data_IF_157884762198
#
_entry.id   IF_157884762198
#
_cell.length_a   1.000
_cell.length_b   1.000
_cell.length_c   1.000
_cell.angle_alpha   90.00
_cell.angle_beta   90.00
_cell.angle_gamma   90.00
#
_symmetry.space_group_name_H-M   'P 1'
#
loop_
_entity.id
_entity.type
_entity.pdbx_description
1 polymer ?
#
# COMPACT_ATOMS: atom_id res chain seq x y z
N UNK A 1 14.62 -19.43 8.92
CA UNK A 1 15.09 -18.90 7.81
C UNK A 1 15.15 -20.16 6.23
N UNK A 2 16.65 -20.88 7.00
CA UNK A 2 17.20 -22.11 5.82
C UNK A 2 15.62 -23.23 5.27
N UNK A 3 14.62 -23.20 6.32
CA UNK A 3 13.30 -23.82 6.08
C UNK A 3 12.38 -22.94 4.95
N UNK A 4 12.31 -21.16 5.16
CA UNK A 4 11.62 -20.58 4.80
C UNK A 4 12.34 -20.40 2.74
N UNK A 5 13.81 -20.42 2.56
CA UNK A 5 13.85 -20.79 1.52
C UNK A 5 13.87 -22.17 0.39
N UNK A 6 13.89 -23.05 1.11
CA UNK A 6 13.59 -24.16 0.92
C UNK A 6 12.03 -24.26 0.71
N UNK A 7 10.69 -23.37 1.17
CA UNK A 7 9.54 -23.56 1.29
C UNK A 7 9.27 -22.44 0.23
N UNK A 8 9.46 -22.19 -0.18
CA UNK A 8 9.32 -20.08 -0.26
C UNK A 8 8.24 -20.56 -2.20
N UNK A 9 8.83 -21.30 -2.65
CA UNK A 9 8.25 -21.95 -4.02
C UNK A 9 7.08 -22.42 -3.81
N UNK A 10 6.96 -23.38 -2.73
CA UNK A 10 5.77 -23.95 -2.42
C UNK A 10 4.90 -23.31 -1.86
N UNK A 11 5.03 -22.05 -0.93
CA UNK A 11 4.34 -20.92 -0.35
C UNK A 11 4.02 -20.30 -1.73
N UNK A 12 4.67 -20.15 -2.36
CA UNK A 12 4.16 -19.32 -3.63
C UNK A 12 3.36 -20.14 -4.62
N UNK A 13 3.20 -21.79 -5.17
CA UNK A 13 2.45 -22.18 -5.52
C UNK A 13 0.58 -22.14 -4.58
N UNK A 14 0.97 -21.57 -3.80
CA UNK A 14 -0.16 -21.99 -3.01
C UNK A 14 -1.03 -20.71 -2.99
N UNK A 15 -0.30 -19.33 -3.08
CA UNK A 15 -0.88 -18.29 -3.15
C UNK A 15 -0.98 -18.27 -4.59
N UNK A 16 -1.05 -18.85 -5.68
CA UNK A 16 -1.23 -18.87 -6.86
C UNK A 16 -2.65 -19.66 -7.06
N UNK A 17 -2.49 -20.59 -6.49
CA UNK A 17 -3.66 -21.41 -6.34
C UNK A 17 -5.06 -20.56 -5.89
N UNK A 18 -4.68 -20.00 -4.19
CA UNK A 18 -5.69 -19.27 -3.56
C UNK A 18 -6.09 -17.89 -4.89
N UNK A 19 -4.98 -17.56 -5.37
CA UNK A 19 -5.69 -16.33 -6.26
C UNK A 19 -7.13 -17.01 -7.44
N UNK A 20 -6.44 -18.36 -7.93
CA UNK A 20 -7.04 -19.08 -9.11
C UNK A 20 -8.76 -19.26 -8.21
N UNK A 21 -8.61 -19.56 -6.69
CA UNK A 21 -9.92 -19.71 -6.63
C UNK A 21 -11.05 -18.47 -6.04
N UNK A 22 -9.71 -17.15 -5.58
CA UNK A 22 -10.89 -16.05 -5.32
C UNK A 22 -10.92 -15.59 -6.75
N UNK A 23 -10.73 -15.50 -7.39
CA UNK A 23 -11.00 -15.17 -8.90
C UNK A 23 -12.88 -16.03 -9.40
N UNK A 24 -12.84 -17.23 -8.93
CA UNK A 24 -13.87 -17.88 -9.47
C UNK A 24 -14.75 -17.19 -8.44
N UNK A 25 -14.71 -16.89 -7.11
CA UNK A 25 -15.95 -16.49 -6.40
C UNK A 25 -15.79 -15.27 -6.08
N UNK A 26 -14.93 -14.53 -6.28
CA UNK A 26 -15.14 -12.65 -6.41
C UNK A 26 -15.75 -12.00 -7.86
N UNK A 27 -15.50 -13.35 -8.83
CA UNK A 27 -16.19 -12.62 -10.37
C UNK A 27 -16.20 -10.99 -10.57
N UNK A 28 -16.71 -9.99 -10.94
CA UNK A 28 -16.71 -9.15 -11.28
C UNK A 28 -16.87 -7.66 -10.00
N UNK A 29 -17.31 -8.65 -8.78
CA UNK A 29 -16.77 -7.47 -7.62
C UNK A 29 -16.09 -6.61 -7.63
N UNK A 30 -16.07 -5.78 -7.01
CA UNK A 30 -14.72 -4.96 -6.66
C UNK A 30 -14.66 -4.88 -4.91
N UNK A 31 -13.50 -5.90 -4.65
CA UNK A 31 -13.74 -6.32 -3.37
C UNK A 31 -13.15 -5.18 -2.39
N UNK A 32 -13.58 -5.09 -1.43
CA UNK A 32 -12.90 -3.99 0.12
C UNK A 32 -12.08 -4.67 1.20
N UNK A 33 -13.55 -5.36 1.71
CA UNK A 33 -13.30 -6.31 2.71
C UNK A 33 -14.22 -7.07 2.99
N UNK A 34 -13.58 -8.60 3.63
CA UNK A 34 -14.40 -9.43 3.92
C UNK A 34 -14.90 -9.83 5.25
N UNK A 35 -16.22 -10.01 5.79
CA UNK A 35 -15.79 -10.50 7.22
C UNK A 35 -15.93 -11.52 7.18
N UNK A 36 -16.94 -11.64 8.72
CA UNK A 36 -17.16 -13.18 9.15
C UNK A 36 -17.59 -14.24 8.64
N UNK A 37 -18.39 -13.99 7.53
CA UNK A 37 -19.00 -14.67 6.43
C UNK A 37 -17.90 -14.86 5.40
N UNK A 38 -16.34 -14.56 5.14
CA UNK A 38 -15.88 -14.75 4.53
C UNK A 38 -16.25 -14.48 2.55
N UNK A 39 -16.97 -13.09 2.89
CA UNK A 39 -17.19 -13.04 0.98
C UNK A 39 -16.91 -11.62 1.03
N UNK A 40 -15.80 -11.14 -0.33
CA UNK A 40 -15.94 -9.85 -0.39
C UNK A 40 -16.97 -8.94 -0.70
N UNK A 41 -17.20 -7.54 0.13
CA UNK A 41 -18.37 -6.79 -0.20
C UNK A 41 -18.23 -6.64 -1.88
N UNK A 42 -18.69 -5.95 -2.30
CA UNK A 42 -18.90 -4.84 -4.06
C UNK A 42 -19.16 -3.72 -3.39
N UNK A 43 -17.80 -2.77 -3.51
CA UNK A 43 -17.74 -1.59 -3.45
C UNK A 43 -17.87 -0.64 -4.83
N UNK A 44 -18.53 0.67 -4.68
CA UNK A 44 -18.07 1.15 -5.52
C UNK A 44 -16.74 1.52 -6.65
N UNK A 45 -17.07 1.55 -7.72
CA UNK A 45 -15.88 1.38 -8.67
C UNK A 45 -14.68 2.82 -8.27
N UNK A 46 -15.19 3.93 -7.62
CA UNK A 46 -14.30 4.76 -7.87
C UNK A 46 -13.91 4.94 -5.80
N UNK A 47 -13.77 3.54 -5.31
CA UNK A 47 -13.08 3.91 -3.85
C UNK A 47 -11.47 3.13 -4.29
N UNK A 48 -10.82 4.21 -2.89
CA UNK A 48 -9.50 4.08 -3.56
C UNK A 48 -8.92 2.29 -3.29
N UNK A 49 -9.50 1.37 -2.90
CA UNK A 49 -9.11 0.04 -2.77
C UNK A 49 -9.60 -0.98 -3.88
N UNK A 50 -10.50 -0.58 -4.64
CA UNK A 50 -10.50 -0.86 -6.56
C UNK A 50 -9.04 -1.45 -7.39
N UNK A 51 -7.90 -1.13 -7.37
CA UNK A 51 -6.95 -0.92 -8.14
C UNK A 51 -6.28 -2.04 -7.46
N UNK A 52 -6.76 -3.20 -5.88
CA UNK A 52 -5.78 -3.90 -5.71
C UNK A 52 -6.03 -5.52 -6.17
N UNK A 53 -7.57 -5.35 -5.99
CA UNK A 53 -7.78 -6.85 -6.86
C UNK A 53 -7.15 -6.99 -8.25
N UNK A 54 -7.44 -6.01 -8.98
CA UNK A 54 -6.90 -6.48 -10.39
C UNK A 54 -5.20 -6.28 -10.56
N UNK A 55 -4.70 -5.89 -9.29
CA UNK A 55 -3.43 -5.84 -8.96
C UNK A 55 -2.80 -7.09 -8.61
N UNK A 56 -3.43 -7.74 -8.14
CA UNK A 56 -3.44 -9.02 -7.54
C UNK A 56 -3.65 -10.29 -9.19
N UNK A 57 -4.15 -9.76 -9.61
CA UNK A 57 -4.45 -10.66 -11.06
C UNK A 57 -3.50 -10.33 -11.86
N UNK A 58 -2.87 -9.22 -11.88
CA UNK A 58 -1.68 -8.79 -13.15
C UNK A 58 -0.18 -9.16 -12.47
N UNK A 59 -0.43 -9.55 -10.79
CA UNK A 59 0.98 -9.84 -10.47
C UNK A 59 0.91 -11.08 -10.62
N UNK A 60 0.02 -12.03 -10.69
CA UNK A 60 0.07 -13.39 -10.81
C UNK A 60 0.34 -13.91 -12.31
N UNK A 61 -0.36 -13.25 -12.94
CA UNK A 61 0.16 -13.05 -14.80
C UNK A 61 1.10 -12.97 -15.06
N UNK A 62 2.07 -11.95 -14.45
CA UNK A 62 3.11 -11.72 -15.07
C UNK A 62 4.36 -13.10 -14.14
N UNK A 63 3.96 -13.26 -13.14
CA UNK A 63 4.58 -14.53 -12.73
C UNK A 63 4.57 -15.82 -13.16
N UNK A 64 2.92 -16.30 -13.69
CA UNK A 64 2.89 -17.30 -14.24
C UNK A 64 2.31 -17.42 -15.67
N UNK A 65 2.10 -16.25 -16.46
CA UNK A 65 2.12 -16.45 -17.86
C UNK A 65 0.39 -17.01 -18.02
N UNK A 66 -0.17 -17.14 -16.92
CA UNK A 66 -1.32 -17.19 -17.23
C UNK A 66 -2.71 -16.26 -17.53
N UNK A 67 -2.83 -16.62 -19.06
CA UNK A 67 -3.52 -15.47 -19.61
C UNK A 67 -5.61 -15.26 -19.32
N UNK A 68 -5.43 -16.47 -18.57
CA UNK A 68 -7.02 -15.68 -17.43
C UNK A 68 -7.02 -14.88 -16.48
N UNK A 69 -6.09 -14.83 -15.73
CA UNK A 69 -5.57 -13.51 -14.97
C UNK A 69 -5.40 -12.29 -15.35
N UNK A 70 -4.52 -12.18 -16.86
CA UNK A 70 -4.94 -10.80 -17.69
C UNK A 70 -6.22 -10.45 -18.13
N UNK A 71 -6.55 -11.82 -18.73
CA UNK A 71 -8.07 -11.71 -19.32
C UNK A 71 -9.03 -11.12 -18.18
N UNK A 72 -8.92 -11.40 -17.20
CA UNK A 72 -10.00 -10.84 -15.70
C UNK A 72 -8.99 -9.36 -15.51
N UNK A 73 -8.18 -8.82 -15.49
CA UNK A 73 -7.39 -7.67 -14.96
C UNK A 73 -7.65 -6.89 -16.38
N UNK A 74 -8.25 -7.04 -17.46
CA UNK A 74 -7.72 -6.17 -18.43
C UNK A 74 -8.54 -5.17 -18.99
N UNK A 75 -9.91 -4.93 -18.33
CA UNK A 75 -11.14 -3.92 -18.40
C UNK A 75 -11.15 -3.19 -17.43
N UNK A 76 -10.24 -3.29 -15.83
CA UNK A 76 -10.43 -2.82 -14.78
C UNK A 76 -9.81 -1.02 -14.98
N UNK A 77 -9.13 -0.76 -15.84
CA UNK A 77 -8.46 0.89 -16.27
C UNK A 77 -9.29 1.25 -17.01
N UNK A 78 -9.84 0.38 -18.04
CA UNK A 78 -11.59 1.33 -18.68
C UNK A 78 -12.28 1.71 -18.11
N UNK A 79 -12.63 0.89 -17.14
CA UNK A 79 -13.98 1.21 -16.40
C UNK A 79 -13.53 2.14 -15.30
N UNK A 80 -12.45 1.86 -14.95
CA UNK A 80 -11.94 3.03 -13.80
C UNK A 80 -11.97 4.15 -14.77
N UNK A 81 -11.15 4.68 -15.53
CA UNK A 81 -11.29 5.79 -16.24
C UNK A 81 -12.46 6.45 -17.22
N UNK A 82 -13.47 5.27 -16.70
CA UNK A 82 -15.04 6.01 -17.57
C UNK A 82 -15.79 7.00 -16.37
N UNK A 83 -15.38 6.44 -15.00
CA UNK A 83 -15.79 7.32 -14.38
C UNK A 83 -15.17 8.90 -14.26
N UNK A 84 -14.39 8.79 -14.82
CA UNK A 84 -13.52 10.78 -15.18
C UNK A 84 -14.63 11.28 -15.95
N UNK A 85 -15.49 10.80 -16.51
CA UNK A 85 -16.68 11.33 -17.62
C UNK A 85 -18.18 11.47 -16.67
N UNK A 86 -17.72 10.99 -15.26
CA UNK A 86 -19.80 11.00 -14.66
C UNK A 86 -19.06 11.50 -13.35
N UNK A 87 -20.35 12.18 -12.28
CA UNK A 87 -19.40 12.20 -10.87
C UNK A 87 -18.54 10.86 -10.53
N UNK A 88 -17.91 11.40 -9.64
CA UNK A 88 -17.02 10.39 -9.20
C UNK A 88 -16.40 11.05 -7.49
N UNK A 89 -15.57 10.50 -7.28
CA UNK A 89 -15.21 10.55 -5.59
C UNK A 89 -13.56 10.33 -5.68
N UNK A 90 -12.87 10.52 -6.66
CA UNK A 90 -11.49 10.24 -6.86
C UNK A 90 -10.43 11.25 -6.13
N UNK A 91 -9.55 11.09 -5.58
CA UNK A 91 -8.82 11.99 -4.40
C UNK A 91 -7.38 11.79 -4.71
N UNK A 92 -6.34 11.88 -3.81
CA UNK A 92 -5.17 11.34 -3.70
C UNK A 92 -4.79 9.86 -3.86
N UNK A 93 -6.31 8.89 -3.65
CA UNK A 93 -5.60 7.47 -3.74
C UNK A 93 -5.53 7.02 -5.09
N UNK A 94 -6.05 7.97 -6.17
CA UNK A 94 -5.65 7.20 -8.07
C UNK A 94 -4.59 6.63 -8.11
N UNK A 95 -2.95 6.76 -7.21
CA UNK A 95 -2.23 5.98 -7.75
C UNK A 95 -2.65 4.75 -7.03
N UNK A 96 -3.30 4.41 -5.88
CA UNK A 96 -3.65 3.25 -5.74
C UNK A 96 -4.82 2.66 -6.57
N UNK A 97 -5.27 3.10 -7.21
CA UNK A 97 -6.36 2.59 -8.40
C UNK A 97 -5.72 2.57 -9.47
N UNK A 98 -4.48 3.65 -10.06
CA UNK A 98 -4.23 3.32 -11.40
C UNK A 98 -3.08 2.58 -12.22
N UNK A 99 -2.27 2.69 -10.18
CA UNK A 99 -0.56 2.38 -10.48
C UNK A 99 -0.96 0.63 -10.66
N UNK A 100 -1.84 -0.37 -9.82
CA UNK A 100 -2.00 -1.89 -10.26
C UNK A 100 -2.79 -1.87 -11.44
N UNK A 101 -3.48 -1.31 -12.42
CA UNK A 101 -4.30 -1.43 -13.13
C UNK A 101 -3.38 -0.88 -14.23
N UNK A 102 -3.97 0.42 -14.90
CA UNK A 102 -2.98 1.33 -15.99
C UNK A 102 -1.66 1.10 -16.05
N UNK A 103 -0.55 1.59 -15.11
CA UNK A 103 0.60 1.41 -15.42
C UNK A 103 1.25 -0.40 -15.03
N UNK A 104 0.61 -1.07 -15.30
CA UNK A 104 0.84 -2.03 -14.49
C UNK A 104 0.57 -2.96 -16.20
N UNK A 105 -0.48 -2.95 -16.66
CA UNK A 105 -1.19 -3.01 -18.02
C UNK A 105 0.06 -2.76 -18.89
N UNK A 106 0.36 -1.15 -18.81
CA UNK A 106 1.00 -0.65 -19.65
C UNK A 106 2.63 -1.62 -19.76
N UNK A 107 2.87 -1.36 -18.61
CA UNK A 107 4.63 -1.94 -18.58
C UNK A 107 4.61 -3.30 -19.08
N UNK A 108 3.99 -4.22 -18.63
CA UNK A 108 3.70 -5.71 -18.99
C UNK A 108 3.28 -5.86 -20.72
N UNK A 109 2.37 -5.12 -21.37
CA UNK A 109 1.84 -5.25 -22.77
C UNK A 109 2.12 -4.24 -23.78
N UNK A 110 2.73 -3.25 -23.68
CA UNK A 110 3.00 -1.98 -24.22
C UNK A 110 1.69 -0.98 -24.52
N UNK A 111 0.24 -1.59 -23.77
CA UNK A 111 -1.04 -0.52 -24.31
C UNK A 111 -0.82 0.47 -23.66
N UNK A 112 -0.90 1.50 -25.38
CA UNK A 112 -0.69 2.87 -25.16
C UNK A 112 -1.99 3.83 -24.83
N UNK A 113 -3.21 3.02 -24.43
CA UNK A 113 -4.31 3.48 -24.01
C UNK A 113 -4.23 3.56 -22.48
N UNK A 114 -3.72 2.32 -22.11
CA UNK A 114 -3.63 1.87 -20.77
C UNK A 114 -2.50 3.39 -19.74
N UNK A 115 -1.36 3.70 -21.07
CA UNK A 115 -0.36 4.96 -20.55
C UNK A 115 -1.40 6.03 -20.48
N UNK A 116 -2.34 6.34 -21.71
CA UNK A 116 -2.98 7.65 -21.57
C UNK A 116 -4.08 7.36 -20.22
N UNK A 117 -4.62 6.28 -20.07
CA UNK A 117 -5.62 6.25 -18.70
C UNK A 117 -4.79 6.96 -17.03
N UNK A 118 -3.45 6.45 -17.07
CA UNK A 118 -2.28 6.41 -15.75
C UNK A 118 -2.01 8.00 -15.97
N UNK A 119 -1.71 8.42 -17.21
CA UNK A 119 -0.86 9.85 -17.30
C UNK A 119 -2.60 11.09 -17.12
N UNK A 120 -3.39 10.77 -17.22
CA UNK A 120 -4.40 11.46 -16.38
C UNK A 120 -4.92 11.08 -15.32
N UNK A 121 -4.44 10.13 -14.43
CA UNK A 121 -4.46 10.05 -13.14
C UNK A 121 -3.60 10.94 -12.53
N UNK A 122 -2.47 10.48 -13.44
CA UNK A 122 -1.24 11.37 -12.51
C UNK A 122 -1.33 13.09 -12.68
N UNK A 123 -2.44 13.21 -13.91
CA UNK A 123 -2.49 15.27 -14.16
C UNK A 123 -3.61 15.42 -13.31
N UNK A 124 -4.44 14.51 -12.76
CA UNK A 124 -5.23 14.83 -11.87
C UNK A 124 -4.61 14.57 -9.93
N UNK A 125 -3.74 13.75 -9.74
CA UNK A 125 -3.25 13.83 -8.47
C UNK A 125 -1.97 15.07 -8.70
N UNK A 126 -1.80 15.73 -9.77
CA UNK A 126 -0.72 16.73 -9.86
C UNK A 126 -1.63 17.92 -9.36
N UNK A 127 -2.94 17.76 -10.47
CA UNK A 127 -3.70 19.17 -10.01
C UNK A 127 -4.49 19.16 -8.24
N UNK A 128 -3.83 18.27 -7.59
CA UNK A 128 -4.21 18.29 -6.05
C UNK A 128 -3.16 18.96 -5.09
N UNK A 129 -1.85 19.31 -5.85
CA UNK A 129 -0.71 19.91 -5.22
C UNK A 129 -1.25 21.21 -4.74
N UNK A 130 -0.87 21.43 -3.21
CA UNK A 130 -0.84 23.26 -2.67
C UNK A 130 0.42 23.21 -2.94
N UNK A 131 0.97 24.79 -3.59
CA UNK A 131 1.83 24.81 -4.14
C UNK A 131 2.92 25.42 -2.65
N UNK A 132 1.88 26.90 -1.90
CA UNK A 132 2.29 27.14 -0.50
C UNK A 132 2.82 26.24 0.36
N UNK A 133 1.94 24.88 0.66
CA UNK A 133 2.40 23.97 1.72
C UNK A 133 3.14 22.87 1.00
N UNK A 134 2.99 23.03 -0.28
CA UNK A 134 4.39 22.23 -1.04
C UNK A 134 3.69 20.76 -0.30
N UNK A 135 2.52 20.09 -0.17
CA UNK A 135 1.69 18.95 -0.05
C UNK A 135 0.64 18.68 -1.30
N UNK A 136 0.61 17.35 -1.09
CA UNK A 136 -0.68 16.99 -2.12
C UNK A 136 -2.07 16.59 -0.91
N UNK A 137 -2.97 17.01 -1.18
CA UNK A 137 -4.47 17.44 -0.57
C UNK A 137 -5.08 15.93 -0.85
N UNK A 138 -5.02 15.07 0.53
CA UNK A 138 -5.73 13.71 0.66
C UNK A 138 -6.94 14.38 0.12
N UNK A 139 -7.93 14.04 0.82
CA UNK A 139 -9.76 13.93 0.72
C UNK A 139 -10.15 15.18 0.18
N UNK A 140 -11.17 14.78 -0.15
CA UNK A 140 -12.21 15.98 -0.81
C UNK A 140 -13.12 16.66 -0.08
N UNK A 141 -14.06 17.57 0.03
CA UNK A 141 -14.63 18.36 0.68
C UNK A 141 -14.05 19.61 1.45
N UNK A 142 -14.22 19.77 2.67
CA UNK A 142 -13.56 21.02 3.45
C UNK A 142 -12.31 20.23 3.79
N UNK A 143 -11.76 19.63 3.34
CA UNK A 143 -10.12 18.81 3.80
C UNK A 143 -8.87 19.74 2.93
N UNK A 144 -9.32 20.86 2.71
CA UNK A 144 -8.27 21.23 1.32
C UNK A 144 -6.82 21.64 2.06
N UNK A 145 -6.85 21.79 3.09
CA UNK A 145 -5.45 21.63 4.23
C UNK A 145 -4.90 20.21 4.37
N UNK A 146 -5.64 19.45 4.45
CA UNK A 146 -5.11 18.04 5.12
C UNK A 146 -4.23 17.46 4.04
N UNK A 147 -2.97 16.74 4.73
CA UNK A 147 -2.81 15.51 3.52
C UNK A 147 -1.94 14.32 4.83
N UNK A 148 -1.93 13.33 4.81
CA UNK A 148 -2.13 11.83 5.05
C UNK A 148 -1.18 11.30 4.44
N UNK A 149 -0.43 10.42 5.33
CA UNK A 149 0.88 9.63 5.12
C UNK A 149 0.51 8.52 3.90
N UNK A 150 -0.69 7.48 3.68
CA UNK A 150 -0.77 7.16 2.47
C UNK A 150 -0.65 7.57 0.99
N UNK A 151 -0.68 8.80 1.18
CA UNK A 151 -0.25 9.89 -0.58
C UNK A 151 1.11 9.50 -0.52
N UNK A 152 2.33 9.09 0.14
CA UNK A 152 3.62 8.73 0.29
C UNK A 152 3.72 7.63 -0.79
N UNK A 153 2.45 5.95 -0.25
CA UNK A 153 2.67 5.49 -1.85
C UNK A 153 2.25 6.12 -2.93
N UNK A 154 1.35 6.81 -3.41
CA UNK A 154 0.70 7.27 -4.40
C UNK A 154 2.00 8.17 -5.42
N UNK A 155 2.64 8.82 -4.44
CA UNK A 155 3.65 9.38 -5.29
C UNK A 155 4.65 8.47 -6.10
N UNK A 156 4.21 7.13 -6.46
CA UNK A 156 5.15 6.38 -7.46
C UNK A 156 4.12 6.69 -8.85
N UNK A 157 3.32 7.13 -8.86
CA UNK A 157 2.07 7.25 -9.87
C UNK A 157 3.02 8.55 -10.80
N UNK A 158 3.31 9.55 -9.97
CA UNK A 158 3.87 10.71 -10.60
C UNK A 158 5.40 10.84 -10.76
N UNK A 159 6.15 10.02 -10.33
CA UNK A 159 7.46 9.58 -10.89
C UNK A 159 7.63 8.66 -11.68
N UNK A 160 6.50 7.62 -11.97
CA UNK A 160 6.46 7.35 -13.14
C UNK A 160 5.92 7.98 -14.33
N UNK A 161 4.94 8.73 -13.83
CA UNK A 161 4.50 9.63 -15.06
C UNK A 161 5.64 10.70 -15.41
N UNK A 162 6.30 11.28 -14.71
CA UNK A 162 7.44 11.56 -14.57
C UNK A 162 8.77 11.35 -16.08
N UNK A 163 8.57 9.66 -15.61
CA UNK A 163 9.56 8.73 -16.80
C UNK A 163 8.80 8.93 -18.51
N UNK A 164 7.85 8.28 -18.21
CA UNK A 164 6.98 8.14 -19.21
C UNK A 164 6.54 8.96 -20.03
N UNK A 165 6.41 10.55 -19.23
CA UNK A 165 6.14 11.54 -20.63
C UNK A 165 7.31 12.28 -20.90
N UNK A 166 7.96 12.11 -19.83
CA UNK A 166 9.46 13.17 -19.96
C UNK A 166 9.17 14.38 -19.49
N UNK A 167 8.34 14.91 -19.05
CA UNK A 167 8.07 15.65 -18.22
C UNK A 167 8.19 16.16 -16.53
N UNK A 168 9.30 16.79 -15.88
CA UNK A 168 9.84 16.79 -15.12
C UNK A 168 8.69 17.28 -13.69
N UNK A 169 7.78 17.83 -14.35
CA UNK A 169 6.60 18.56 -13.35
C UNK A 169 6.03 17.84 -12.11
N UNK A 170 5.90 16.36 -12.62
CA UNK A 170 5.61 15.49 -11.80
C UNK A 170 6.46 14.86 -10.93
N UNK A 171 7.50 14.76 -11.14
CA UNK A 171 8.46 14.22 -10.14
C UNK A 171 8.99 15.64 -9.33
N UNK A 172 9.33 16.62 -9.74
CA UNK A 172 9.22 17.96 -8.93
C UNK A 172 8.20 17.83 -7.48
N UNK A 173 6.91 17.80 -8.17
CA UNK A 173 5.53 17.89 -6.82
C UNK A 173 5.87 16.46 -6.03
N UNK A 174 6.37 15.27 -6.45
CA UNK A 174 6.44 14.11 -5.96
C UNK A 174 7.43 14.20 -5.02
N UNK A 175 8.64 14.69 -5.10
CA UNK A 175 9.98 15.12 -4.50
C UNK A 175 9.31 16.11 -3.22
N UNK A 176 8.71 17.57 -3.59
CA UNK A 176 7.94 18.24 -2.84
C UNK A 176 7.58 18.33 -1.28
N UNK A 177 6.24 16.90 -2.18
CA UNK A 177 5.61 16.09 -1.10
C UNK A 177 6.38 15.33 -0.30
N UNK A 178 7.25 14.68 -0.79
CA UNK A 178 8.19 13.98 -0.24
C UNK A 178 9.13 14.42 0.82
N UNK A 179 9.63 15.86 0.54
CA UNK A 179 10.21 16.86 1.59
C UNK A 179 9.43 16.96 2.61
N UNK A 180 8.06 17.39 2.39
CA UNK A 180 6.87 17.85 3.85
C UNK A 180 6.81 16.44 4.50
N UNK A 181 6.66 15.16 3.84
CA UNK A 181 6.58 13.75 4.96
C UNK A 181 7.73 13.56 5.73
N UNK A 182 9.02 13.86 4.74
CA UNK A 182 10.20 13.68 6.12
C UNK A 182 10.14 14.71 7.07
N UNK A 183 9.46 16.16 6.52
CA UNK A 183 9.60 17.36 7.87
C UNK A 183 8.94 17.25 8.72
N UNK A 184 7.32 16.63 8.52
CA UNK A 184 6.23 17.17 9.42
C UNK A 184 5.61 15.84 9.99
N UNK A 185 5.73 14.21 8.70
CA UNK A 185 5.01 13.23 9.61
C UNK A 185 5.86 12.74 9.85
N UNK A 186 7.02 11.80 9.29
CA UNK A 186 8.27 11.31 10.11
C UNK A 186 8.66 11.90 11.38
N UNK A 187 8.34 11.41 12.46
CA UNK A 187 9.14 11.79 14.02
C UNK A 187 10.35 11.49 14.23
N UNK A 188 11.15 12.13 15.52
CA UNK A 188 12.33 11.75 15.59
C UNK A 188 12.53 10.61 16.01
N UNK A 189 11.41 9.98 16.60
CA UNK A 189 11.42 8.59 17.41
C UNK A 189 11.54 7.10 16.09
N UNK A 190 10.85 7.52 14.77
CA UNK A 190 10.80 7.32 13.56
C UNK A 190 8.98 6.82 13.78
N UNK A 191 8.14 6.93 14.98
CA UNK A 191 6.93 6.99 14.44
C UNK A 191 6.59 8.04 13.08
N UNK A 192 5.08 7.26 13.05
CA UNK A 192 4.58 8.68 11.71
C UNK A 192 3.13 9.02 12.51
N UNK A 193 2.99 10.47 12.16
CA UNK A 193 1.55 11.21 11.73
C UNK A 193 0.75 10.54 10.98
N UNK A 194 -0.52 10.13 11.17
CA UNK A 194 -1.52 10.26 10.06
C UNK A 194 -1.98 11.09 9.02
N UNK A 195 -2.37 12.05 9.92
CA UNK A 195 -2.50 13.46 9.08
C UNK A 195 -1.95 14.84 9.85
N UNK A 196 -1.36 15.69 8.74
CA UNK A 196 -1.15 16.80 9.32
C UNK A 196 -2.31 17.75 8.43
N UNK A 197 -2.78 18.53 9.33
CA UNK A 197 -3.49 20.07 8.91
C UNK A 197 -2.94 20.70 8.34
N UNK A 198 -2.39 21.63 7.48
CA UNK A 198 -1.63 22.52 6.72
C UNK A 198 -2.93 23.57 6.79
N UNK A 199 -2.65 24.99 6.57
CA UNK A 199 -3.13 26.51 6.54
C UNK A 199 -2.96 26.17 4.42
N UNK A 200 -4.19 26.13 3.69
CA UNK A 200 -3.96 26.20 2.49
C UNK A 200 -3.33 26.79 1.39
N UNK A 201 -3.44 28.44 2.33
CA UNK A 201 -3.20 29.85 1.82
C UNK A 201 -2.14 29.98 2.16
N UNK A 202 -1.69 29.60 3.32
CA UNK A 202 0.03 30.32 3.80
C UNK A 202 1.02 29.11 3.53
N UNK A 203 0.29 27.65 3.60
CA UNK A 203 1.43 26.57 3.69
C UNK A 203 1.56 26.19 4.81
N UNK A 204 1.43 26.97 6.17
CA UNK A 204 2.01 27.08 7.17
C UNK A 204 1.33 25.37 7.93
N UNK A 205 2.62 24.30 8.60
CA UNK A 205 2.15 23.34 9.14
C UNK A 205 1.33 23.81 10.51
N UNK A 206 -0.45 23.26 10.64
CA UNK A 206 -0.84 23.80 11.68
C UNK A 206 -0.93 22.95 13.30
N UNK A 207 -1.49 21.39 12.99
CA UNK A 207 -1.15 20.63 13.94
C UNK A 207 -1.66 18.94 13.40
N UNK A 208 -1.07 17.90 14.11
CA UNK A 208 -1.53 16.80 13.39
C UNK A 208 -2.44 16.08 14.20
N UNK A 209 -3.50 15.84 13.44
CA UNK A 209 -4.26 15.34 13.55
C UNK A 209 -4.63 13.64 13.95
N UNK A 210 -5.49 13.01 14.42
CA UNK A 210 -6.02 11.75 14.46
C UNK A 210 -6.76 11.04 13.42
N UNK A 211 -7.09 10.25 13.09
CA UNK A 211 -8.05 9.63 11.90
C UNK A 211 -7.87 8.00 12.14
N UNK A 212 -6.97 7.21 11.50
CA UNK A 212 -7.10 5.92 11.79
C UNK A 212 -7.13 5.24 12.96
N UNK A 213 -5.85 5.41 13.70
CA UNK A 213 -4.74 5.88 14.33
C UNK A 213 -5.54 5.74 15.78
N UNK A 214 -5.27 5.26 16.86
CA UNK A 214 -5.65 5.40 18.59
C UNK A 214 -5.89 6.63 18.87
N UNK A 215 -4.78 7.94 18.58
CA UNK A 215 -4.87 8.94 18.80
C UNK A 215 -3.66 10.20 17.97
N UNK A 216 -3.95 11.12 18.05
CA UNK A 216 -3.40 12.12 16.91
C UNK A 216 -1.74 11.80 16.98
N UNK A 217 -1.24 11.44 18.43
CA UNK A 217 0.07 11.37 18.58
C UNK A 217 0.31 10.12 19.36
N UNK A 218 -0.76 8.90 18.29
CA UNK A 218 -0.64 7.51 18.45
C UNK A 218 0.55 6.65 16.98
N UNK A 219 0.82 5.48 17.02
CA UNK A 219 1.15 5.28 16.23
C UNK A 219 0.64 3.86 15.30
N UNK A 220 -0.26 4.71 14.76
CA UNK A 220 -0.84 3.76 13.55
C UNK A 220 -0.11 2.65 12.48
N UNK A 221 -0.07 1.53 13.07
CA UNK A 221 0.64 0.27 12.07
C UNK A 221 1.00 0.71 10.81
N UNK A 222 -0.42 0.94 10.07
CA UNK A 222 -0.37 0.91 8.44
C UNK A 222 -0.11 2.24 8.00
N UNK A 223 -0.35 3.29 8.88
CA UNK A 223 0.26 4.73 8.48
C UNK A 223 1.96 4.32 8.23
N UNK A 224 2.69 3.93 9.30
CA UNK A 224 4.31 3.54 9.44
C UNK A 224 4.62 2.83 8.04
N UNK A 225 3.70 2.07 7.63
CA UNK A 225 3.70 0.98 7.04
C UNK A 225 3.93 1.55 5.29
N UNK A 226 3.36 2.43 5.39
CA UNK A 226 3.08 3.58 3.71
C UNK A 226 3.98 4.43 4.05
N UNK A 227 4.49 4.84 5.24
CA UNK A 227 5.23 5.75 5.45
C UNK A 227 7.04 5.12 5.06
N UNK A 228 6.88 4.02 5.60
CA UNK A 228 8.15 2.82 5.24
C UNK A 228 8.69 2.37 3.73
N UNK A 229 7.19 2.21 2.81
CA UNK A 229 7.32 1.40 1.78
C UNK A 229 7.43 3.11 0.66
N UNK A 230 6.62 3.92 0.91
CA UNK A 230 6.41 4.59 0.07
C UNK A 230 7.85 6.20 0.14
N UNK A 231 8.62 5.78 1.24
CA UNK A 231 9.99 6.86 1.47
C UNK A 231 11.10 5.54 0.35
N UNK A 232 10.90 4.88 0.56
CA UNK A 232 11.97 3.60 -0.02
C UNK A 232 11.87 3.87 -1.20
N UNK A 233 10.69 3.96 -1.90
CA UNK A 233 9.83 4.09 -3.48
C UNK A 233 10.57 5.73 -3.70
N UNK A 234 10.41 6.75 -2.73
CA UNK A 234 10.85 8.00 -3.53
C UNK A 234 12.31 7.53 -3.40
N UNK A 235 13.22 7.62 -2.44
CA UNK A 235 14.70 6.89 -2.40
C UNK A 235 15.31 6.30 -3.83
N UNK A 236 14.29 5.01 -4.45
CA UNK A 236 14.56 4.17 -5.78
C UNK A 236 14.46 5.19 -6.74
N UNK A 237 13.33 6.17 -7.20
CA UNK A 237 13.59 7.19 -8.55
C UNK A 237 14.22 8.32 -8.17
N UNK A 238 14.75 8.81 -6.89
CA UNK A 238 15.44 9.93 -6.60
C UNK A 238 17.10 9.90 -6.60
N UNK A 239 17.40 8.81 -5.55
CA UNK A 239 18.69 8.51 -4.93
C UNK A 239 18.62 9.78 -3.96
N UNK A 240 17.79 10.32 -2.73
CA UNK A 240 18.19 11.33 -2.27
C UNK A 240 18.37 10.53 -0.92
N UNK A 241 19.19 10.56 -0.05
CA UNK A 241 20.12 9.88 0.99
C UNK A 241 19.29 10.25 2.09
N UNK A 242 18.64 11.40 2.30
CA UNK A 242 17.56 11.93 3.46
C UNK A 242 16.11 10.76 3.39
N UNK A 243 15.73 10.52 2.15
CA UNK A 243 14.76 9.60 2.07
C UNK A 243 14.80 8.35 2.22
N UNK A 244 15.97 7.75 2.37
CA UNK A 244 16.87 6.96 2.77
C UNK A 244 17.25 6.37 3.97
N UNK A 245 17.33 7.43 4.67
CA UNK A 245 17.31 7.77 6.00
C UNK A 245 16.03 7.78 7.14
N UNK A 246 15.31 8.31 6.24
CA UNK A 246 13.85 8.49 6.41
C UNK A 246 13.02 7.13 6.29
N UNK A 247 13.03 6.52 5.49
CA UNK A 247 12.67 5.03 5.04
C UNK A 247 13.32 4.35 6.60
N UNK A 248 14.55 4.41 6.90
CA UNK A 248 15.46 3.45 7.76
C UNK A 248 14.83 3.69 8.98
N UNK A 249 14.57 4.98 9.24
CA UNK A 249 14.06 5.57 10.96
C UNK A 249 12.87 4.88 11.25
N UNK A 250 11.70 4.85 10.16
CA UNK A 250 10.29 4.44 10.11
C UNK A 250 10.36 2.68 9.93
N UNK A 251 11.15 1.86 9.50
CA UNK A 251 11.72 0.57 9.94
C UNK A 251 12.39 0.47 10.35
N UNK A 252 13.18 0.77 11.66
CA UNK A 252 13.48 0.54 13.00
C UNK A 252 12.51 0.27 13.82
N UNK A 253 11.34 2.21 14.00
CA UNK A 253 10.71 1.82 14.59
C UNK A 253 10.01 0.81 14.46
N UNK A 254 9.31 0.52 13.45
CA UNK A 254 8.35 -0.77 13.24
C UNK A 254 8.64 -2.17 13.32
N UNK A 255 9.56 -2.41 13.03
CA UNK A 255 10.74 -3.39 13.49
C UNK A 255 10.94 -3.97 15.03
N UNK A 256 10.98 -2.72 15.84
CA UNK A 256 11.38 -2.72 17.24
C UNK A 256 10.14 -3.08 17.93
N UNK A 257 8.94 -2.44 17.50
CA UNK A 257 7.19 -2.61 17.91
C UNK A 257 6.72 -3.58 17.69
N UNK A 258 7.07 -5.24 16.89
CA UNK A 258 6.72 -6.06 16.53
C UNK A 258 6.67 -7.31 17.43
N UNK A 259 5.58 -7.38 17.95
CA UNK A 259 5.28 -8.52 18.80
C UNK A 259 6.05 -10.13 18.68
N UNK A 260 5.73 -10.57 19.24
CA UNK A 260 6.82 -12.26 18.88
C UNK A 260 6.65 -13.25 17.90
N UNK A 261 5.12 -12.67 17.24
CA UNK A 261 4.76 -13.47 16.01
C UNK A 261 4.48 -12.73 14.85
N UNK A 262 5.84 -11.29 15.19
CA UNK A 262 6.03 -10.58 13.84
C UNK A 262 5.00 -9.89 12.83
N UNK A 263 3.44 -9.87 13.33
CA UNK A 263 2.56 -9.43 12.63
C UNK A 263 2.02 -8.42 13.70
N UNK A 264 1.95 -7.10 12.96
CA UNK A 264 1.94 -5.77 13.82
C UNK A 264 0.48 -5.71 14.62
N UNK A 265 0.29 -5.13 16.05
CA UNK A 265 -0.78 -4.68 16.27
C UNK A 265 -1.71 -3.60 15.13
N UNK A 266 -2.97 -3.03 15.34
CA UNK A 266 -3.42 -1.89 14.78
C UNK A 266 -2.48 -0.68 15.02
N UNK A 267 -2.26 -0.67 15.97
CA UNK A 267 -1.77 0.81 16.59
C UNK A 267 -0.64 0.69 17.64
N UNK A 268 0.79 0.68 17.24
CA UNK A 268 1.75 0.52 18.19
C UNK A 268 1.80 1.01 19.79
N UNK A 269 1.07 1.77 20.10
CA UNK A 269 0.54 2.36 21.27
C UNK A 269 -0.57 2.37 21.70
N UNK A 270 -1.33 1.51 21.31
CA UNK A 270 -2.57 1.10 21.71
C UNK A 270 -2.33 -0.23 22.82
N UNK A 271 -0.82 -0.40 23.32
CA UNK A 271 -0.34 -1.16 23.92
C UNK A 271 -0.34 -0.91 25.33
N UNK A 272 -0.62 0.64 25.42
CA UNK A 272 -0.99 1.22 26.95
C UNK A 272 -2.22 0.72 27.47
N UNK A 273 -3.39 0.39 26.90
CA UNK A 273 -5.08 0.12 27.17
C UNK A 273 -5.07 -1.30 27.11
N UNK A 274 -5.41 -1.86 28.32
CA UNK A 274 -5.80 -3.23 28.10
C UNK A 274 -7.32 -3.31 27.66
N UNK A 275 -7.27 -4.32 27.01
CA UNK A 275 -8.50 -4.57 26.02
C UNK A 275 -9.06 -6.01 26.39
N UNK A 276 -9.86 -6.53 26.79
CA UNK A 276 -10.44 -7.94 26.67
C UNK A 276 -10.22 -8.37 25.46
N UNK A 277 -9.86 -9.26 25.39
CA UNK A 277 -9.23 -10.38 24.12
C UNK A 277 -7.90 -9.74 23.32
N UNK A 278 -7.35 -9.03 24.36
CA UNK A 278 -5.86 -8.84 23.34
C UNK A 278 -6.22 -7.58 22.74
N UNK A 279 -5.11 -7.20 22.56
CA UNK A 279 -4.62 -6.00 21.23
C UNK A 279 -4.92 -6.54 19.45
N UNK A 280 -5.96 -6.10 18.80
CA UNK A 280 -5.97 -6.53 17.59
C UNK A 280 -4.63 -6.08 16.97
N UNK A 281 -4.81 -6.91 15.94
CA UNK A 281 -3.66 -7.03 14.78
C UNK A 281 -3.92 -6.24 13.69
N UNK A 282 -3.15 -6.17 12.92
CA UNK A 282 -3.64 -5.68 11.22
C UNK A 282 -2.63 -6.06 10.36
N UNK A 283 -3.09 -7.26 10.17
CA UNK A 283 -2.37 -8.06 9.02
C UNK A 283 -2.08 -7.07 7.65
N UNK A 284 -2.48 -6.34 7.28
CA UNK A 284 -2.23 -5.27 6.02
C UNK A 284 -1.48 -4.74 6.47
N UNK A 285 -1.06 -4.27 7.69
CA UNK A 285 -0.01 -3.61 7.90
C UNK A 285 1.08 -4.28 7.70
N UNK A 286 1.05 -5.62 8.52
CA UNK A 286 2.30 -6.30 8.03
C UNK A 286 2.42 -7.07 6.70
N UNK A 287 1.98 -6.76 5.70
CA UNK A 287 2.12 -7.50 4.70
C UNK A 287 2.66 -5.86 3.61
N UNK A 288 2.11 -4.68 3.70
CA UNK A 288 2.41 -3.84 3.60
C UNK A 288 4.34 -3.57 3.33
N UNK A 289 4.26 -3.46 5.37
CA UNK A 289 6.09 -3.29 5.41
C UNK A 289 6.46 -4.01 5.39
N UNK A 290 6.31 -5.41 5.39
CA UNK A 290 6.96 -6.54 4.52
C UNK A 290 7.76 -6.09 3.04
N UNK A 291 6.58 -6.25 2.19
CA UNK A 291 7.03 -5.46 0.41
C UNK A 291 7.85 -4.44 0.77
N UNK A 292 7.70 -3.34 1.55
CA UNK A 292 8.67 -2.01 2.12
C UNK A 292 10.09 -2.65 2.47
N UNK A 293 10.10 -3.37 3.37
CA UNK A 293 11.47 -3.93 3.81
C UNK A 293 12.21 -4.73 3.03
N UNK A 294 11.66 -5.20 1.68
CA UNK A 294 11.92 -6.17 1.30
C UNK A 294 12.55 -5.61 0.06
N UNK A 295 11.99 -4.03 -0.58
CA UNK A 295 12.58 -2.84 -1.20
C UNK A 295 13.88 -2.51 -0.51
N UNK A 296 13.73 -1.81 0.78
CA UNK A 296 14.77 -1.39 1.47
C UNK A 296 15.92 -2.20 1.62
N UNK A 297 15.45 -3.47 1.65
CA UNK A 297 16.72 -4.50 1.81
C UNK A 297 17.43 -4.47 0.58
N UNK A 298 16.64 -4.22 -0.74
CA UNK A 298 17.37 -4.42 -1.92
C UNK A 298 18.00 -3.21 -2.11
N UNK A 299 17.80 -1.87 -2.12
CA UNK A 299 17.99 -1.00 -1.99
C UNK A 299 19.51 -0.38 -1.51
N UNK A 300 19.67 -0.99 0.06
CA UNK A 300 20.87 -0.79 0.98
C UNK A 300 21.42 -2.32 0.47
N UNK A 301 21.55 -3.33 0.06
CA UNK A 301 22.26 -4.13 -0.82
C UNK A 301 23.51 -5.18 0.52
N UNK A 302 23.76 -5.99 0.42
CA UNK A 302 24.40 -6.91 1.27
C UNK A 302 24.52 -7.46 2.66
N UNK A 303 25.50 -6.26 3.52
CA UNK A 303 25.16 -6.84 4.90
C UNK A 303 24.33 -5.88 5.47
N UNK A 304 23.75 -4.51 4.88
CA UNK A 304 23.31 -3.75 5.25
C UNK A 304 21.80 -3.82 5.29
N UNK A 305 21.68 -4.42 4.24
CA UNK A 305 20.01 -4.60 4.14
C UNK A 305 19.23 -5.99 4.65
N UNK A 306 20.52 -7.04 5.32
CA UNK A 306 20.24 -8.20 5.44
C UNK A 306 19.35 -8.13 6.75
N UNK A 307 19.18 -7.09 7.77
CA UNK A 307 18.23 -7.19 9.00
C UNK A 307 16.70 -6.86 8.42
N UNK A 308 16.44 -5.84 7.41
CA UNK A 308 15.55 -5.62 7.07
C UNK A 308 14.71 -7.01 5.94
N UNK A 309 15.67 -7.64 5.26
CA UNK A 309 15.18 -9.03 4.38
C UNK A 309 15.05 -10.20 5.95
N UNK A 310 15.38 -10.36 6.86
CA UNK A 310 15.02 -10.96 7.64
C UNK A 310 14.03 -10.68 8.23
N UNK A 311 13.72 -9.34 8.81
CA UNK A 311 12.23 -9.31 9.71
C UNK A 311 11.00 -9.85 8.42
N UNK A 312 11.53 -9.08 7.38
CA UNK A 312 10.26 -9.34 6.12
C UNK A 312 10.41 -10.83 5.92
N UNK A 313 10.96 -11.84 5.98
CA UNK A 313 10.87 -12.95 5.68
C UNK A 313 10.32 -13.56 6.75
N UNK A 314 10.53 -12.88 7.94
CA UNK A 314 9.63 -13.76 9.35
C UNK A 314 8.53 -12.79 9.63
N UNK A 315 7.86 -12.01 9.07
CA UNK A 315 6.69 -11.39 8.84
C UNK A 315 5.80 -12.13 7.88
N UNK A 316 6.59 -12.47 6.83
CA UNK A 316 5.74 -13.33 5.54
C UNK A 316 5.46 -14.48 5.97
N UNK A 317 6.26 -14.90 7.13
CA UNK A 317 6.00 -16.50 7.44
C UNK A 317 4.86 -16.50 8.47
N UNK A 318 4.74 -15.87 9.30
CA UNK A 318 3.94 -15.94 9.93
C UNK A 318 2.51 -15.27 9.71
N UNK A 319 2.25 -14.30 8.72
CA UNK A 319 1.17 -14.13 8.36
C UNK A 319 0.86 -15.12 7.21
N UNK A 320 1.66 -16.23 6.71
CA UNK A 320 1.28 -16.96 5.97
C UNK A 320 0.75 -17.97 6.68
N UNK A 321 1.54 -18.60 7.60
CA UNK A 321 1.35 -20.00 8.71
C UNK A 321 0.22 -19.44 9.80
N UNK A 322 0.38 -18.08 10.28
CA UNK A 322 -0.91 -18.18 11.35
C UNK A 322 -2.47 -17.03 11.07
N UNK A 323 -1.99 -16.22 10.04
CA UNK A 323 -3.22 -15.36 9.53
C UNK A 323 -3.54 -15.65 8.28
N UNK A 324 -3.31 -16.85 7.50
CA UNK A 324 -4.27 -17.08 6.37
C UNK A 324 -5.07 -17.63 6.15
N UNK A 325 -5.95 -17.95 5.20
CA UNK A 325 -7.27 -18.93 5.22
C UNK A 325 -6.83 -20.16 4.50
N UNK A 326 -5.40 -20.44 4.58
CA UNK A 326 -5.43 -21.94 3.25
C UNK A 326 -6.21 -23.01 4.13
N UNK A 327 -7.11 -23.08 5.11
CA UNK A 327 -7.71 -24.17 5.42
C UNK A 327 -9.27 -23.74 5.35
N UNK A 328 -10.04 -22.86 4.87
CA UNK A 328 -10.70 -22.12 4.36
C UNK A 328 -10.69 -21.52 3.18
N UNK A 329 -11.45 -22.89 2.03
CA UNK A 329 -11.02 -22.66 0.66
C UNK A 329 -12.48 -22.04 -0.21
N UNK A 330 -13.55 -21.41 0.93
CA UNK A 330 -14.61 -20.88 0.40
C UNK A 330 -14.80 -19.29 1.22
N UNK A 331 -13.56 -19.01 1.67
CA UNK A 331 -12.90 -17.82 1.98
C UNK A 331 -12.31 -17.20 1.07
N UNK A 332 -13.23 -15.29 0.47
CA UNK A 332 -12.48 -14.86 -0.36
C UNK A 332 -10.88 -14.05 -0.53
N UNK A 333 -10.53 -13.83 0.55
CA UNK A 333 -9.74 -13.28 0.96
C UNK A 333 -8.54 -14.11 1.38
N UNK A 334 -7.17 -14.08 1.50
CA UNK A 334 -5.70 -14.62 1.42
C UNK A 334 -5.69 -14.30 3.43
N UNK A 335 -5.54 -12.86 3.72
CA UNK A 335 -5.27 -12.90 4.65
C UNK A 335 -6.50 -12.46 5.69
N UNK A 336 -6.47 -12.86 7.11
CA UNK A 336 -7.52 -12.64 8.20
C UNK A 336 -6.66 -11.23 8.89
N UNK A 337 -7.58 -10.93 10.21
CA UNK A 337 -7.48 -10.39 11.39
C UNK A 337 -6.72 -8.63 10.72
N UNK A 338 -6.90 -8.32 9.54
CA UNK A 338 -6.95 -6.38 9.37
C UNK A 338 -7.85 -5.52 10.06
N UNK A 339 -7.29 -4.68 10.10
CA UNK A 339 -8.11 -3.75 11.00
C UNK A 339 -8.06 -2.38 10.15
N UNK A 340 -9.09 -2.39 9.57
CA UNK A 340 -9.00 -0.94 8.81
C UNK A 340 -9.25 0.59 9.62
N UNK A 341 -10.42 0.95 10.27
CA UNK A 341 -10.38 2.27 10.93
C UNK A 341 -11.13 1.72 12.43
N UNK A 342 -10.28 1.32 13.32
CA UNK A 342 -11.07 1.16 14.80
C UNK A 342 -11.55 2.02 15.50
N UNK A 343 -10.93 3.73 15.76
CA UNK A 343 -11.50 4.72 16.31
C UNK A 343 -13.67 4.79 15.81
N UNK A 344 -13.76 4.11 14.94
CA UNK A 344 -15.22 4.71 14.48
C UNK A 344 -15.60 2.92 14.25
N UNK A 345 -15.05 1.77 15.15
CA UNK A 345 -15.35 0.69 14.78
C UNK A 345 -15.48 -0.02 13.43
N UNK A 346 -15.13 0.70 12.42
CA UNK A 346 -15.15 0.14 11.06
C UNK A 346 -14.15 -0.70 10.65
N UNK A 347 -14.30 -1.96 9.49
CA UNK A 347 -13.19 -3.15 9.38
C UNK A 347 -12.66 -3.80 9.69
N UNK A 348 -12.94 -3.96 11.54
CA UNK A 348 -12.21 -3.97 12.46
C UNK A 348 -12.00 -5.93 12.66
N UNK A 349 -11.05 -6.45 12.62
CA UNK A 349 -11.00 -7.95 12.62
C UNK A 349 -11.49 -8.62 11.29
N UNK A 350 -11.13 -8.10 10.41
CA UNK A 350 -11.53 -8.24 8.75
C UNK A 350 -10.49 -8.85 7.78
N UNK A 351 -10.76 -9.12 6.85
CA UNK A 351 -10.03 -9.71 5.19
C UNK A 351 -9.90 -8.38 4.46
N UNK A 352 -8.38 -7.46 3.78
CA UNK A 352 -8.60 -6.76 3.47
C UNK A 352 -8.27 -6.58 2.46
N UNK A 353 -8.50 -6.10 1.23
CA UNK A 353 -8.26 -6.59 -0.58
C UNK A 353 -6.43 -6.23 -0.63
N UNK A 354 -5.97 -5.05 0.25
CA UNK A 354 -4.77 -4.50 0.11
C UNK A 354 -3.61 -4.87 0.99
N UNK A 355 -4.30 -5.60 2.08
CA UNK A 355 -3.69 -6.64 2.65
C UNK A 355 -3.34 -7.86 1.85
N UNK A 356 -3.75 -8.62 1.28
CA UNK A 356 -3.52 -9.31 -0.03
C UNK A 356 -2.44 -9.36 -1.11
N UNK A 357 -3.33 -7.88 -1.80
CA UNK A 357 -2.40 -7.45 -2.59
C UNK A 357 -1.04 -7.13 -2.03
N UNK A 358 -0.45 -6.55 -0.94
CA UNK A 358 1.12 -6.43 -0.67
C UNK A 358 1.06 -8.15 -0.27
N UNK A 359 0.56 -8.81 0.35
CA UNK A 359 1.18 -10.15 0.44
C UNK A 359 2.01 -10.38 -0.77
N UNK A 360 0.38 -11.00 -1.76
CA UNK A 360 1.20 -11.70 -2.91
C UNK A 360 2.02 -10.47 -3.37
N UNK A 361 2.27 -9.00 -3.32
CA UNK A 361 3.42 -8.69 -4.24
C UNK A 361 4.46 -9.10 -3.24
N UNK A 362 4.62 -9.08 -2.05
CA UNK A 362 5.83 -9.57 -0.85
C UNK A 362 6.16 -10.91 -1.23
N UNK A 363 5.18 -11.83 -1.51
CA UNK A 363 6.02 -13.36 -2.26
C UNK A 363 6.57 -13.16 -3.61
N UNK A 364 5.66 -12.50 -4.21
CA UNK A 364 6.13 -12.38 -5.77
C UNK A 364 7.78 -12.24 -5.82
N UNK A 365 8.12 -10.76 -4.86
CA UNK A 365 9.27 -10.08 -4.68
C UNK A 365 10.45 -11.16 -4.17
N UNK A 366 10.18 -11.82 -3.39
CA UNK A 366 10.64 -12.91 -2.91
C UNK A 366 11.22 -14.36 -4.17
N UNK A 367 10.34 -14.20 -4.98
CA UNK A 367 10.47 -15.43 -6.12
C UNK A 367 11.08 -14.81 -7.23
N UNK A 368 11.49 -13.68 -7.26
CA UNK A 368 12.10 -13.05 -8.36
C UNK A 368 11.32 -12.05 -9.41
N UNK A 369 10.14 -11.27 -9.28
CA UNK A 369 9.21 -10.16 -9.60
C UNK A 369 10.16 -8.64 -9.92
N UNK A 370 10.32 -8.86 -10.84
CA UNK A 370 11.22 -7.39 -10.95
C UNK A 370 10.69 -5.87 -11.59
N UNK A 371 9.37 -5.77 -12.24
CA UNK A 371 8.40 -4.98 -13.03
C UNK A 371 8.39 -4.08 -11.41
N UNK A 372 8.06 -4.36 -10.36
CA UNK A 372 8.03 -2.50 -9.34
C UNK A 372 7.40 -2.10 -9.55
N UNK A 373 5.66 -2.17 -9.20
CA UNK A 373 4.02 -1.29 -9.89
C UNK A 373 4.59 -0.14 -8.56
N UNK A 374 4.44 -0.27 -7.86
CA UNK A 374 4.64 0.57 -6.46
C UNK A 374 5.77 0.82 -5.99
#
# INVERSE_FOLDING_TARGET
>A
MKEFETKKQEMWQQIVRKAGRMLELIGDKSPHVAGQDGKYDDMRLDWWTSGFWPGILWLVYDMTGEDRYREAAWSWDERLSELWLAPNSYDHDVGFQFLPTAVMKHKLTGDADAARRALLAAGFMAGRFNTAGKFIRAWNGDMHGWSIIDTMMNLTLLFWASEESGDPRFAQIAQQHADTVVRHFVRPDGSVHHIIRFDPETGEALEAIGGQGFAPDSAWSRGAAWALYGLTNAYRYTGRPDYLAAAQRVAHFFIAHLPEDYVPYWDFRAEAVPEEGGILRDSSAGAIAASGLLELADALGGIRGRGYLDAAKRMLHSLYTDYSTWTNPEHEAILLHGTGHKPVSQNVDVSLIYGDYFFVEAFSKLNGWKHRIF
#
